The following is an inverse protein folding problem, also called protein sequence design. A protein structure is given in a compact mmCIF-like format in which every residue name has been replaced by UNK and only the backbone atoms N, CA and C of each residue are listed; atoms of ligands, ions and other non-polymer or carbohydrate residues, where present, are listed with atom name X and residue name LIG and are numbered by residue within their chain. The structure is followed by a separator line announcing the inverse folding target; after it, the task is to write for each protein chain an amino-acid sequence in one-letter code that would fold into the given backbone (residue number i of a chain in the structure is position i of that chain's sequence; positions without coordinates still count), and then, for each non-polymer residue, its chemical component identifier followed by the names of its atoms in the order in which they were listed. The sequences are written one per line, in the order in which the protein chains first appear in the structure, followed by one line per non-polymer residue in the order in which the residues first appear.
data_IF_113792729555
#
_entry.id   IF_113792729555
#
_cell.length_a   1.000
_cell.length_b   1.000
_cell.length_c   1.000
_cell.angle_alpha   90.00
_cell.angle_beta   90.00
_cell.angle_gamma   90.00
#
_symmetry.space_group_name_H-M   'P 1'
#
loop_
_entity.id
_entity.type
_entity.pdbx_description
1 polymer ?
#
# COMPACT_ATOMS: atom_id res chain seq x y z
N UNK A 1 -25.41 3.17 -19.70
CA UNK A 1 -23.89 3.91 -19.41
C UNK A 1 -22.67 2.84 -18.95
N UNK A 2 -21.85 2.76 -19.27
CA UNK A 2 -20.88 1.74 -19.44
C UNK A 2 -20.00 2.40 -18.58
N UNK A 3 -19.58 1.93 -17.25
CA UNK A 3 -18.67 2.32 -16.55
C UNK A 3 -17.62 1.98 -16.83
N UNK A 4 -16.48 2.79 -17.83
CA UNK A 4 -15.27 2.72 -18.04
C UNK A 4 -14.61 2.20 -16.93
N UNK A 5 -14.76 0.91 -15.96
CA UNK A 5 -12.87 0.79 -15.43
C UNK A 5 -11.70 1.25 -15.91
N UNK A 6 -11.68 2.14 -15.51
CA UNK A 6 -10.25 2.87 -15.96
C UNK A 6 -9.15 1.56 -15.79
N UNK A 7 -8.86 1.13 -16.42
CA UNK A 7 -7.58 -0.19 -16.58
C UNK A 7 -6.36 0.56 -17.17
N UNK A 8 -5.84 0.34 -15.71
CA UNK A 8 -4.34 1.11 -15.77
C UNK A 8 -3.54 0.80 -17.21
N UNK A 9 -3.43 1.66 -18.03
CA UNK A 9 -2.38 1.14 -19.43
C UNK A 9 -1.30 0.76 -19.41
N UNK A 10 -0.46 1.10 -18.33
CA UNK A 10 0.88 0.86 -17.62
C UNK A 10 1.16 1.30 -16.58
N UNK A 11 2.34 0.62 -15.80
CA UNK A 11 2.56 0.78 -14.42
C UNK A 11 3.06 2.22 -13.70
N UNK A 12 3.34 2.90 -14.54
CA UNK A 12 2.88 4.74 -13.84
C UNK A 12 1.57 5.04 -13.68
N UNK A 13 0.64 4.74 -14.06
CA UNK A 13 -0.86 4.81 -13.84
C UNK A 13 -1.22 4.18 -13.29
N UNK A 14 -1.35 2.74 -13.05
CA UNK A 14 -1.35 1.75 -12.12
C UNK A 14 -1.08 2.06 -10.35
N UNK A 15 0.46 3.09 -10.60
CA UNK A 15 1.09 3.27 -9.43
C UNK A 15 0.17 4.66 -8.84
N UNK A 16 -0.16 5.71 -9.77
CA UNK A 16 -1.28 6.71 -9.11
C UNK A 16 -2.40 6.31 -8.92
N UNK A 17 -2.93 5.30 -9.26
CA UNK A 17 -4.56 5.11 -8.52
C UNK A 17 -4.28 4.07 -7.80
N UNK A 18 -3.24 3.20 -7.52
CA UNK A 18 -3.06 2.93 -6.16
C UNK A 18 -2.63 4.20 -4.77
N UNK A 19 -2.01 5.33 -5.38
CA UNK A 19 -1.63 6.40 -4.46
C UNK A 19 -3.02 6.94 -4.14
N UNK A 20 -4.03 7.16 -4.88
CA UNK A 20 -5.38 7.86 -4.51
C UNK A 20 -5.93 6.64 -4.02
N UNK A 21 -6.14 5.28 -4.67
CA UNK A 21 -6.71 4.50 -3.39
C UNK A 21 -6.32 4.51 -1.66
N UNK A 22 -5.19 4.74 -1.65
CA UNK A 22 -4.80 5.04 -0.32
C UNK A 22 -5.07 6.16 0.19
N UNK A 23 -4.95 7.12 -0.78
CA UNK A 23 -5.54 8.64 -0.11
C UNK A 23 -7.03 9.00 0.00
N UNK A 24 -7.65 7.99 -0.78
CA UNK A 24 -9.26 7.67 -0.30
C UNK A 24 -9.80 6.43 0.72
N UNK A 25 -8.92 5.44 0.76
CA UNK A 25 -8.81 5.15 2.28
C UNK A 25 -8.09 6.24 3.41
N UNK A 26 -7.69 6.18 3.85
CA UNK A 26 -6.83 7.72 4.58
C UNK A 26 -8.35 8.49 4.86
N UNK A 27 -8.80 9.19 3.97
CA UNK A 27 -10.00 9.85 4.09
C UNK A 27 -10.95 9.38 5.23
N UNK A 28 -11.34 7.92 4.21
CA UNK A 28 -12.79 7.40 4.84
C UNK A 28 -12.60 7.18 6.44
N UNK A 29 -10.98 6.65 7.12
CA UNK A 29 -10.59 6.25 8.11
C UNK A 29 -10.31 7.31 8.95
N UNK A 30 -10.75 8.45 8.70
CA UNK A 30 -9.95 9.65 9.50
C UNK A 30 -11.24 10.10 10.46
N UNK A 31 -12.18 9.93 10.20
CA UNK A 31 -12.78 10.42 11.23
C UNK A 31 -12.79 9.36 12.24
N UNK A 32 -13.30 9.56 13.74
CA UNK A 32 -13.63 9.07 14.33
C UNK A 32 -15.25 8.21 14.39
N UNK A 33 -15.34 6.88 14.87
CA UNK A 33 -16.05 6.39 14.50
C UNK A 33 -16.53 5.59 13.65
N UNK A 34 -15.44 5.62 12.46
CA UNK A 34 -15.46 5.26 10.87
C UNK A 34 -16.23 3.67 10.82
N UNK A 35 -16.11 2.79 11.92
CA UNK A 35 -15.82 1.80 12.48
C UNK A 35 -17.37 1.08 13.01
N UNK A 36 -17.78 2.50 13.63
CA UNK A 36 -18.97 2.10 15.13
C UNK A 36 -20.01 1.34 14.66
N UNK A 37 -20.63 1.37 13.28
CA UNK A 37 -21.73 0.79 12.74
C UNK A 37 -21.38 -0.81 12.44
N UNK A 38 -20.67 -0.89 12.10
CA UNK A 38 -19.37 -2.34 11.39
C UNK A 38 -18.22 -2.61 12.33
N UNK A 39 -18.16 -2.87 13.00
CA UNK A 39 -16.80 -3.19 13.79
C UNK A 39 -15.94 -4.36 12.98
N UNK A 40 -16.57 -5.28 12.43
CA UNK A 40 -15.46 -6.12 11.33
C UNK A 40 -15.18 -5.59 10.30
N UNK A 41 -15.81 -4.21 9.73
CA UNK A 41 -14.81 -3.42 9.06
C UNK A 41 -13.46 -2.85 9.48
N UNK A 42 -12.96 -2.71 10.31
CA UNK A 42 -11.48 -2.57 11.11
C UNK A 42 -10.62 -3.73 10.87
N UNK A 43 -10.98 -4.86 10.84
CA UNK A 43 -10.28 -6.19 10.33
C UNK A 43 -10.12 -6.24 8.57
N UNK A 44 -11.62 -5.90 7.96
CA UNK A 44 -11.59 -5.96 6.54
C UNK A 44 -10.20 -5.08 6.06
N UNK A 45 -10.33 -3.59 6.51
CA UNK A 45 -9.28 -2.86 6.48
C UNK A 45 -8.12 -2.90 6.62
N UNK A 46 -7.52 -4.04 7.46
CA UNK A 46 -6.49 -4.36 8.29
C UNK A 46 -5.98 -5.75 7.22
N UNK A 47 -6.89 -6.39 6.69
CA UNK A 47 -6.52 -7.46 5.74
C UNK A 47 -6.07 -6.42 4.13
N UNK A 48 -7.20 -5.91 4.30
CA UNK A 48 -6.63 -5.33 2.95
C UNK A 48 -5.04 -3.98 2.48
N UNK A 49 -4.57 -3.81 3.35
CA UNK A 49 -3.56 -2.91 3.99
C UNK A 49 -2.67 -4.09 3.80
N UNK A 50 -2.51 -5.80 4.56
CA UNK A 50 -1.98 -6.37 4.45
C UNK A 50 -1.48 -7.00 3.22
N UNK A 51 -2.61 -7.12 2.69
CA UNK A 51 -2.43 -7.48 0.96
C UNK A 51 -1.95 -6.46 -0.09
N UNK A 52 -1.47 -5.02 0.44
CA UNK A 52 -0.92 -4.15 -0.81
C UNK A 52 0.79 -4.34 0.23
N UNK A 53 0.62 -4.42 1.43
CA UNK A 53 1.89 -4.57 2.08
C UNK A 53 2.71 -5.79 1.53
N UNK A 54 1.88 -6.75 1.26
CA UNK A 54 2.51 -8.22 0.34
C UNK A 54 3.02 -7.68 -0.97
N UNK A 55 2.22 -7.30 -1.32
CA UNK A 55 2.94 -7.22 -2.97
C UNK A 55 4.19 -6.38 -3.17
N UNK A 56 4.36 -4.94 -2.19
CA UNK A 56 4.91 -4.04 -2.07
C UNK A 56 6.50 -4.30 -2.68
N UNK A 57 7.15 -5.34 -1.93
CA UNK A 57 8.43 -5.80 -2.25
C UNK A 57 8.87 -6.17 -3.32
N UNK A 58 7.46 -6.95 -4.09
CA UNK A 58 7.97 -7.13 -5.99
C UNK A 58 7.70 -5.81 -6.25
N UNK A 59 7.33 -4.94 -6.48
CA UNK A 59 7.33 -4.09 -6.91
C UNK A 59 8.17 -3.12 -6.82
N UNK A 60 9.41 -2.81 -5.69
CA UNK A 60 10.39 -2.49 -4.79
C UNK A 60 11.64 -3.36 -6.05
N UNK A 61 11.21 -4.40 -6.16
CA UNK A 61 12.15 -5.44 -6.81
C UNK A 61 12.12 -5.35 -8.13
N UNK A 62 11.18 -4.72 -8.84
CA UNK A 62 10.90 -4.64 -10.42
C UNK A 62 11.77 -2.98 -10.77
N UNK A 63 11.10 -2.39 -9.73
CA UNK A 63 11.83 -0.79 -9.64
C UNK A 63 13.46 -0.85 -9.66
N UNK A 64 13.69 -1.61 -8.92
CA UNK A 64 15.54 -1.86 -8.81
C UNK A 64 15.88 -2.32 -10.22
N UNK A 65 15.40 -3.49 -10.30
CA UNK A 65 15.84 -4.44 -11.72
C UNK A 65 15.51 -3.01 -12.96
N UNK A 66 15.21 -2.71 -13.22
CA UNK A 66 14.99 -1.28 -14.61
C UNK A 66 15.52 0.03 -14.26
N UNK A 67 16.16 0.61 -13.02
CA UNK A 67 16.88 1.22 -12.48
C UNK A 67 18.43 0.38 -13.13
N UNK A 68 18.70 -0.67 -12.57
CA UNK A 68 19.70 -0.86 -12.65
C UNK A 68 20.00 -1.23 -13.80
N UNK A 69 19.10 -2.27 -14.73
CA UNK A 69 19.16 -1.99 -16.54
C UNK A 69 19.63 -0.78 -17.09
N UNK A 70 18.86 0.74 -16.58
CA UNK A 70 19.00 1.80 -16.99
C UNK A 70 20.41 2.71 -17.00
N UNK A 71 20.66 2.07 -15.75
CA UNK A 71 22.26 2.36 -15.37
C UNK A 71 23.83 1.88 -16.57
N UNK A 72 23.05 0.28 -16.18
CA UNK A 72 24.07 -0.30 -17.24
C UNK A 72 24.11 0.25 -18.42
N UNK A 73 23.18 0.74 -19.17
CA UNK A 73 22.71 0.68 -20.42
C UNK A 73 23.13 2.32 -20.79
N UNK A 74 23.72 3.13 -19.77
CA UNK A 74 24.56 4.95 -19.47
C UNK A 74 23.06 5.39 -19.89
N UNK A 75 21.50 4.93 -20.06
CA UNK A 75 21.06 5.55 -20.00
C UNK A 75 20.45 6.93 -19.46
N UNK A 76 20.66 7.00 -18.16
CA UNK A 76 20.11 8.10 -17.12
C UNK A 76 21.09 9.61 -17.40
N UNK A 77 20.12 10.22 -17.32
CA UNK A 77 20.65 11.63 -17.09
C UNK A 77 20.30 12.34 -15.96
N UNK A 78 21.15 13.14 -15.54
CA UNK A 78 20.95 14.18 -14.40
C UNK A 78 20.92 15.53 -14.79
N UNK A 79 19.59 16.53 -14.49
CA UNK A 79 19.36 18.21 -14.45
C UNK A 79 19.87 18.78 -13.51
N UNK A 80 20.78 18.44 -12.62
CA UNK A 80 20.59 18.55 -10.95
C UNK A 80 22.28 18.77 -11.21
N UNK A 81 22.92 18.16 -12.11
CA UNK A 81 24.24 18.45 -11.67
C UNK A 81 24.83 17.33 -11.15
N UNK A 82 24.47 16.23 -10.96
CA UNK A 82 24.95 14.87 -10.04
C UNK A 82 25.45 14.25 -10.71
N UNK A 83 26.37 13.63 -10.52
CA UNK A 83 27.08 12.54 -11.49
C UNK A 83 26.14 11.41 -11.59
N UNK A 84 25.85 10.72 -12.87
CA UNK A 84 24.41 9.85 -12.73
C UNK A 84 24.66 8.48 -12.15
N UNK A 85 26.03 8.08 -12.80
CA UNK A 85 26.77 6.68 -11.62
C UNK A 85 26.08 6.53 -10.21
N UNK A 86 26.89 7.74 -9.65
CA UNK A 86 26.70 7.92 -8.49
C UNK A 86 24.95 7.95 -8.13
N UNK A 87 24.13 8.94 -8.56
CA UNK A 87 23.14 9.00 -8.27
C UNK A 87 22.26 7.61 -8.40
N UNK A 88 22.44 7.28 -9.15
CA UNK A 88 21.45 5.49 -9.22
C UNK A 88 21.98 4.81 -8.76
N UNK A 89 23.30 4.85 -8.19
CA UNK A 89 23.82 3.74 -7.31
C UNK A 89 23.32 4.09 -5.54
N UNK A 90 22.90 5.07 -5.47
CA UNK A 90 22.38 5.82 -3.95
C UNK A 90 21.23 5.56 -4.39
N UNK A 91 20.35 5.75 -5.13
CA UNK A 91 18.87 5.39 -5.49
C UNK A 91 18.50 3.78 -5.52
N UNK A 92 19.38 3.25 -6.18
CA UNK A 92 19.20 1.71 -5.96
C UNK A 92 19.35 1.34 -4.46
N UNK A 93 20.51 1.91 -3.52
CA UNK A 93 20.32 1.17 -2.30
C UNK A 93 19.26 2.20 -1.17
N UNK A 94 18.48 2.74 -1.67
CA UNK A 94 16.89 3.90 -1.47
C UNK A 94 16.53 2.68 -1.45
N UNK A 95 15.80 2.16 -2.60
CA UNK A 95 15.20 0.90 -3.20
C UNK A 95 15.07 -0.49 -1.91
N UNK A 96 16.54 -0.56 -2.22
CA UNK A 96 16.41 -1.58 -1.08
C UNK A 96 16.44 -1.90 0.13
N UNK A 97 16.87 -0.92 0.36
CA UNK A 97 16.41 -0.35 2.04
C UNK A 97 14.66 -0.69 2.66
N UNK A 98 14.37 0.15 1.26
CA UNK A 98 12.82 0.40 1.34
C UNK A 98 12.10 -1.34 1.05
N UNK A 99 12.90 -1.80 0.25
CA UNK A 99 12.00 -3.46 0.13
C UNK A 99 12.46 -4.26 1.57
N UNK A 100 12.91 -4.06 2.13
CA UNK A 100 13.56 -4.27 3.53
C UNK A 100 12.15 -3.51 4.73
N UNK A 101 12.34 -2.52 4.95
CA UNK A 101 11.53 -1.92 5.71
C UNK A 101 9.78 -2.03 5.02
N UNK A 102 9.53 -2.90 4.21
CA UNK A 102 8.28 -3.09 3.48
C UNK A 102 7.76 -4.36 3.96
N UNK A 103 8.93 -5.30 3.93
CA UNK A 103 9.37 -6.89 4.72
C UNK A 103 9.15 -6.64 6.17
N UNK A 104 9.45 -5.60 6.95
CA UNK A 104 8.99 -5.44 8.26
C UNK A 104 7.84 -4.78 8.51
N UNK A 105 7.33 -3.92 7.50
CA UNK A 105 5.90 -3.92 7.59
C UNK A 105 4.76 -4.78 7.20
N UNK A 106 5.33 -5.43 6.56
CA UNK A 106 4.06 -6.97 6.12
C UNK A 106 4.35 -7.88 7.56
N UNK A 107 5.63 -8.00 8.10
CA UNK A 107 5.39 -9.08 8.86
C UNK A 107 3.97 -8.22 10.42
N UNK A 108 4.70 -7.08 10.47
CA UNK A 108 3.92 -6.27 11.74
C UNK A 108 2.47 -5.99 11.74
N UNK A 109 2.02 -5.95 9.91
CA UNK A 109 0.61 -6.30 9.92
C UNK A 109 -0.19 -7.53 10.22
N UNK A 110 0.71 -8.37 9.51
CA UNK A 110 0.18 -9.73 10.03
C UNK A 110 -0.15 -9.92 11.20
N UNK A 111 0.67 -9.29 12.35
CA UNK A 111 0.65 -9.46 13.58
C UNK A 111 -0.63 -8.87 13.91
N UNK A 112 -1.09 -7.73 13.67
CA UNK A 112 -2.43 -6.48 14.06
C UNK A 112 -3.31 -7.69 13.37
N UNK A 113 -3.43 -8.48 11.32
CA UNK A 113 -4.37 -8.82 11.27
C UNK A 113 -4.64 -10.03 11.89
N UNK A 114 -4.43 -10.81 12.78
CA UNK A 114 -4.59 -11.97 13.40
C UNK A 114 -4.75 -11.31 14.68
N UNK A 115 -4.45 -10.09 15.34
CA UNK A 115 -5.08 -9.94 16.36
C UNK A 115 -6.67 -9.33 16.17
N UNK A 116 -6.71 -8.98 14.73
CA UNK A 116 -8.28 -8.06 14.63
C UNK A 116 -9.24 -9.43 14.41
N UNK A 117 -8.81 -10.42 13.78
CA UNK A 117 -9.71 -11.44 13.04
C UNK A 117 -10.30 -11.93 14.48
N UNK A 118 -10.01 -11.93 15.63
CA UNK A 118 -10.42 -12.19 16.87
C UNK A 118 -11.57 -11.12 17.67
N UNK A 119 -11.23 -9.55 17.40
CA UNK A 119 -12.56 -9.21 17.77
C UNK A 119 -13.45 -9.35 16.84
N UNK A 120 -14.72 -9.78 17.57
CA UNK A 120 -15.96 -9.25 16.78
C UNK A 120 -16.28 -7.92 17.71
N UNK A 121 -17.40 -7.15 17.22
CA UNK A 121 -18.28 -6.44 17.71
C UNK A 121 -19.21 -6.78 18.50
N UNK A 122 -19.59 -6.67 19.92
CA UNK A 122 -20.53 -6.56 20.36
C UNK A 122 -22.21 -5.89 19.62
N UNK A 123 -22.95 -6.49 19.03
CA UNK A 123 -23.92 -6.20 18.34
C UNK A 123 -24.58 -6.05 19.77
N UNK A 124 -25.57 -4.91 20.05
CA UNK A 124 -26.56 -4.12 20.69
C UNK A 124 -27.54 -5.08 19.91
N UNK A 125 -27.76 -6.08 20.46
CA UNK A 125 -29.41 -6.29 20.18
C UNK A 125 -30.08 -5.13 20.53
N UNK A 126 -30.81 -4.56 19.96
CA UNK A 126 -32.00 -3.65 20.61
C UNK A 126 -32.63 -4.53 21.14
N UNK A 127 -32.57 -4.25 22.56
CA UNK A 127 -33.89 -4.41 23.51
C UNK A 127 -35.14 -3.78 23.16
N UNK A 128 -35.80 -4.44 21.59
CA UNK A 128 -37.13 -4.91 21.33
C UNK A 128 -37.64 -5.92 21.94
N UNK A 129 -37.84 -5.70 23.41
CA UNK A 129 -38.64 -7.08 23.98
C UNK A 129 -38.58 -6.27 25.12
N UNK A 130 -40.64 -6.24 25.03
CA UNK A 130 -41.92 -6.09 26.02
C UNK A 130 -41.87 -4.66 25.94
N UNK A 131 -43.63 -3.94 26.04
CA UNK A 131 -44.92 -4.93 26.05
C UNK A 131 -45.36 -4.32 25.06
#
# INVERSE_FOLDING_TARGET
MTDQQTTAENAHDAAIAAAEAIRTLNHLTFSKGWAESRPGDVSAVASSLLRLAEGLPQALTQLYAELDRLDQADAIRMDNGQEPAVAAGQTLAAIERTRAYAEQMRSTLTTAAQGLDHMGGHYQADEDEEL
#
